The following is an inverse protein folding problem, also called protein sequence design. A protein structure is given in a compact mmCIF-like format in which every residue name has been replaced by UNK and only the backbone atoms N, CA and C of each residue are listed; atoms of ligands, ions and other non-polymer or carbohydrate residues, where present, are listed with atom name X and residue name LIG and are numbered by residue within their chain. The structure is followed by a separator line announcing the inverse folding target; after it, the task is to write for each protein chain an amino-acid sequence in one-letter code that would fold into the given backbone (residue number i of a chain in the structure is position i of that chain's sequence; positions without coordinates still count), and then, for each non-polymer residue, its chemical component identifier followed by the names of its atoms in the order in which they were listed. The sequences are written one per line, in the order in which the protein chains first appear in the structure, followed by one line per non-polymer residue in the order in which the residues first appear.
data_IF_525197159017
#
_entry.id   IF_525197159017
#
_cell.length_a   1.000
_cell.length_b   1.000
_cell.length_c   1.000
_cell.angle_alpha   90.00
_cell.angle_beta   90.00
_cell.angle_gamma   90.00
#
_symmetry.space_group_name_H-M   'P 1'
#
loop_
_entity.id
_entity.type
_entity.pdbx_description
1 polymer ?
#
# COMPACT_ATOMS: atom_id res chain seq x y z
N UNK A 1 27.76 -21.12 -21.86
CA UNK A 1 27.89 -20.12 -20.40
C UNK A 1 26.67 -20.11 -19.16
N UNK A 2 27.18 -20.89 -18.80
CA UNK A 2 26.17 -21.46 -17.12
C UNK A 2 27.12 -20.56 -15.90
N UNK A 3 26.15 -19.60 -15.44
CA UNK A 3 26.63 -19.07 -14.61
C UNK A 3 26.01 -19.20 -13.22
N UNK A 4 27.41 -19.71 -12.51
CA UNK A 4 27.25 -20.58 -11.72
C UNK A 4 26.85 -19.27 -10.17
N UNK A 5 25.55 -19.19 -9.48
CA UNK A 5 25.51 -18.02 -8.86
C UNK A 5 25.70 -19.14 -7.10
N UNK A 6 26.84 -18.47 -6.91
CA UNK A 6 27.25 -19.20 -5.36
C UNK A 6 26.81 -18.75 -4.28
N UNK A 7 26.14 -19.21 -2.98
CA UNK A 7 24.78 -18.46 -2.52
C UNK A 7 25.68 -18.71 -1.39
N UNK A 8 26.64 -17.78 -0.71
CA UNK A 8 27.54 -17.58 0.75
C UNK A 8 26.12 -17.09 1.79
N UNK A 9 26.04 -17.83 2.44
CA UNK A 9 25.15 -17.36 3.55
C UNK A 9 26.62 -16.56 4.39
N UNK A 10 26.24 -15.24 4.55
CA UNK A 10 26.65 -13.89 5.37
C UNK A 10 26.34 -14.46 6.91
N UNK A 11 27.35 -15.04 7.46
CA UNK A 11 27.10 -14.67 9.24
C UNK A 11 26.04 -13.38 9.62
N UNK A 12 25.64 -13.50 10.33
CA UNK A 12 25.02 -11.59 10.63
C UNK A 12 23.78 -10.94 10.37
N UNK A 13 22.96 -11.76 8.88
CA UNK A 13 22.28 -11.28 8.04
C UNK A 13 20.98 -11.89 8.65
N UNK A 14 20.61 -11.92 10.22
CA UNK A 14 19.58 -12.19 10.33
C UNK A 14 18.79 -10.84 10.77
N UNK A 15 18.50 -10.76 9.65
CA UNK A 15 17.13 -9.28 9.97
C UNK A 15 15.74 -9.77 9.95
N UNK A 16 15.24 -9.49 11.11
CA UNK A 16 14.18 -9.73 11.64
C UNK A 16 12.95 -9.28 10.70
N UNK A 17 12.74 -10.12 9.14
CA UNK A 17 11.79 -9.63 8.67
C UNK A 17 10.56 -8.91 9.19
N UNK A 18 9.85 -7.99 8.97
CA UNK A 18 8.63 -7.50 9.40
C UNK A 18 7.72 -7.98 9.10
N UNK A 19 6.77 -8.74 10.05
CA UNK A 19 5.63 -9.51 9.85
C UNK A 19 4.90 -9.09 8.99
N UNK A 20 4.35 -9.99 8.06
CA UNK A 20 3.46 -9.49 6.75
C UNK A 20 1.92 -9.57 7.94
N UNK A 21 1.26 -8.38 7.18
CA UNK A 21 -0.04 -8.53 7.80
C UNK A 21 -1.26 -8.91 6.97
N UNK A 22 -2.18 -9.57 7.98
CA UNK A 22 -3.23 -10.48 7.50
C UNK A 22 -3.59 -9.86 6.19
N UNK A 23 -4.61 -10.26 5.54
CA UNK A 23 -5.40 -9.24 4.53
C UNK A 23 -6.60 -8.69 4.57
N UNK A 24 -7.18 -9.17 6.33
CA UNK A 24 -8.27 -9.03 7.00
C UNK A 24 -7.65 -7.39 7.90
N UNK A 25 -6.17 -7.49 8.09
CA UNK A 25 -5.79 -6.09 8.81
C UNK A 25 -5.45 -5.46 7.90
N UNK A 26 -5.39 -5.11 6.90
CA UNK A 26 -5.11 -3.96 5.52
C UNK A 26 -6.57 -3.74 5.43
N UNK A 27 -6.83 -2.21 6.48
CA UNK A 27 -8.05 -1.08 5.20
C UNK A 27 -7.85 -0.80 4.27
N UNK A 28 -8.70 -0.93 3.26
CA UNK A 28 -8.77 -0.80 1.97
C UNK A 28 -9.33 1.32 2.17
N UNK A 29 -9.02 1.75 2.69
CA UNK A 29 -9.18 3.19 2.80
C UNK A 29 -8.87 4.39 0.97
N UNK A 30 -8.00 3.26 0.11
CA UNK A 30 -7.95 4.20 -0.78
C UNK A 30 -8.47 3.74 -1.77
N UNK A 31 -10.20 3.96 -2.22
CA UNK A 31 -10.79 3.34 -2.91
C UNK A 31 -10.11 3.90 -4.43
N UNK A 32 -10.65 3.36 -5.89
CA UNK A 32 -10.47 4.48 -7.07
C UNK A 32 -11.74 4.81 -7.53
N UNK A 33 -11.98 6.25 -7.11
CA UNK A 33 -12.84 6.74 -7.65
C UNK A 33 -13.41 7.44 -9.61
N UNK A 34 -12.78 6.05 -10.24
CA UNK A 34 -13.29 5.91 -11.79
C UNK A 34 -14.24 5.24 -11.81
N UNK A 35 -15.10 5.62 -12.85
CA UNK A 35 -15.99 5.19 -13.64
C UNK A 35 -15.65 3.65 -13.74
N UNK A 36 -16.45 2.84 -13.50
CA UNK A 36 -16.22 1.06 -13.73
C UNK A 36 -14.30 0.56 -13.07
N UNK A 37 -14.14 1.19 -12.11
CA UNK A 37 -12.92 0.33 -10.84
C UNK A 37 -13.51 0.73 -9.31
N UNK A 38 -14.10 -0.70 -9.08
CA UNK A 38 -14.20 -0.87 -8.13
C UNK A 38 -12.91 -1.66 -6.62
N UNK A 39 -11.96 -1.16 -7.48
CA UNK A 39 -10.41 -1.54 -6.69
C UNK A 39 -10.36 -0.53 -5.10
N UNK A 40 -9.88 -1.08 -4.36
CA UNK A 40 -9.02 -0.46 -3.36
C UNK A 40 -8.39 -1.22 -2.50
N UNK A 41 -7.52 0.07 -2.20
CA UNK A 41 -5.72 -0.23 -1.79
C UNK A 41 -5.56 -0.02 -0.61
N UNK A 42 -4.77 -0.68 0.51
CA UNK A 42 -4.28 -0.45 1.83
C UNK A 42 -3.17 1.11 2.10
N UNK A 43 -2.85 1.46 0.72
CA UNK A 43 -1.96 2.42 1.19
C UNK A 43 -1.99 3.70 -0.77
N UNK A 44 -1.66 4.65 -0.22
CA UNK A 44 -1.64 5.64 -1.57
C UNK A 44 -0.68 5.46 -2.49
N UNK A 45 -0.06 4.68 -2.01
CA UNK A 45 1.47 4.38 -2.91
C UNK A 45 1.02 3.01 -4.39
N UNK A 46 -0.01 2.23 -3.77
CA UNK A 46 -0.84 1.25 -4.66
C UNK A 46 -1.68 1.94 -5.60
N UNK A 47 -2.93 2.61 -4.71
CA UNK A 47 -3.93 3.38 -5.50
C UNK A 47 -2.74 4.39 -6.54
N UNK A 48 -1.95 5.02 -6.32
CA UNK A 48 -1.73 5.96 -7.26
C UNK A 48 -0.68 4.78 -8.48
N UNK A 49 0.32 3.77 -8.14
CA UNK A 49 0.15 2.83 -9.34
C UNK A 49 -0.68 2.48 -10.06
N UNK A 50 -1.91 2.24 -9.34
CA UNK A 50 -3.28 1.55 -9.98
C UNK A 50 -3.38 2.61 -10.84
N UNK A 51 -3.88 3.49 -10.58
CA UNK A 51 -4.29 5.20 -11.05
C UNK A 51 -3.17 5.38 -12.31
N UNK A 52 -2.01 5.29 -12.55
CA UNK A 52 -1.28 5.33 -13.44
C UNK A 52 -1.45 4.24 -14.65
N UNK A 53 -0.88 3.21 -14.12
CA UNK A 53 -1.48 1.86 -14.77
C UNK A 53 -2.88 1.86 -15.53
N UNK A 54 -3.78 1.78 -15.00
CA UNK A 54 -5.19 1.62 -15.51
C UNK A 54 -5.53 3.05 -15.85
N UNK A 55 -4.76 4.25 -15.96
CA UNK A 55 -5.03 5.56 -16.48
C UNK A 55 -6.57 6.17 -16.05
N UNK A 56 -6.48 5.92 -14.85
CA UNK A 56 -7.65 6.46 -14.54
C UNK A 56 -7.32 8.06 -13.89
N UNK A 57 -6.87 8.70 -14.77
CA UNK A 57 -6.61 10.26 -15.09
C UNK A 57 -5.53 10.39 -13.86
N UNK A 58 -5.78 11.77 -13.31
CA UNK A 58 -4.41 12.22 -13.00
C UNK A 58 -3.78 11.34 -11.45
N UNK A 59 -2.30 11.63 -11.30
CA UNK A 59 -1.70 10.70 -9.92
C UNK A 59 -2.88 11.61 -8.72
N UNK A 60 -2.82 10.97 -7.94
CA UNK A 60 -3.72 11.57 -6.66
C UNK A 60 -3.27 12.30 -5.79
N UNK A 61 -2.87 13.29 -5.29
CA UNK A 61 -1.98 14.35 -4.23
C UNK A 61 -2.32 13.82 -3.01
N UNK A 62 -1.66 13.77 -1.55
CA UNK A 62 -1.55 13.63 -0.63
C UNK A 62 -2.72 14.47 0.20
N UNK A 63 -2.37 15.78 -0.66
CA UNK A 63 -3.64 16.64 0.25
C UNK A 63 -4.75 16.27 0.18
N UNK A 64 -5.25 15.43 -1.06
CA UNK A 64 -6.82 14.87 -0.90
C UNK A 64 -7.25 14.27 0.10
N UNK A 65 -6.04 13.09 0.82
CA UNK A 65 -6.40 12.57 1.19
C UNK A 65 -5.98 12.80 3.10
N UNK A 66 -5.23 14.00 2.81
CA UNK A 66 -4.63 14.65 4.54
C UNK A 66 -6.32 14.56 5.72
N UNK A 67 -7.43 15.05 4.65
CA UNK A 67 -8.57 15.58 5.44
C UNK A 67 -8.46 13.36 5.62
N UNK A 68 -9.19 12.64 5.14
CA UNK A 68 -9.23 11.29 4.97
C UNK A 68 -8.51 10.81 5.93
N UNK A 69 -7.57 10.98 6.60
CA UNK A 69 -6.26 10.34 7.15
C UNK A 69 -6.75 11.11 8.76
N UNK A 70 -7.04 12.01 8.93
CA UNK A 70 -7.38 12.97 9.67
C UNK A 70 -8.48 12.39 10.51
N UNK A 71 -9.98 12.05 9.67
CA UNK A 71 -11.27 11.71 10.40
C UNK A 71 -10.60 10.59 10.14
N UNK A 72 -9.95 9.23 9.55
CA UNK A 72 -9.83 7.98 9.69
C UNK A 72 -9.28 7.64 11.27
N UNK A 73 -7.68 8.75 11.70
CA UNK A 73 -7.52 8.48 13.20
C UNK A 73 -8.30 9.30 14.03
N UNK A 74 -9.53 9.99 13.72
CA UNK A 74 -10.23 10.48 14.60
C UNK A 74 -11.43 9.32 15.04
N UNK A 75 -12.16 8.58 13.63
CA UNK A 75 -13.41 7.77 13.86
C UNK A 75 -12.48 6.64 14.74
N UNK A 76 -11.03 6.34 14.28
CA UNK A 76 -10.54 4.94 15.08
C UNK A 76 -10.25 5.06 16.69
N UNK A 77 -10.21 6.46 17.06
CA UNK A 77 -10.19 7.44 18.25
C UNK A 77 -11.36 7.24 19.21
N UNK A 78 -12.23 7.57 18.74
CA UNK A 78 -13.70 7.35 19.28
C UNK A 78 -14.13 5.90 18.97
N UNK A 79 -13.74 5.29 18.29
CA UNK A 79 -14.18 4.06 18.19
C UNK A 79 -13.48 2.87 19.34
N UNK A 80 -12.11 3.55 20.06
CA UNK A 80 -11.51 3.12 21.21
C UNK A 80 -11.77 3.27 22.56
#
# INVERSE_FOLDING_TARGET
NSKTYSFVSLPGNAVKKRPRRRYDEIERLYQCNWPNCSKAYGTLNHLNAHVTMQRHGSKRSPNEFKELRKKWRQEKKEAE
#
